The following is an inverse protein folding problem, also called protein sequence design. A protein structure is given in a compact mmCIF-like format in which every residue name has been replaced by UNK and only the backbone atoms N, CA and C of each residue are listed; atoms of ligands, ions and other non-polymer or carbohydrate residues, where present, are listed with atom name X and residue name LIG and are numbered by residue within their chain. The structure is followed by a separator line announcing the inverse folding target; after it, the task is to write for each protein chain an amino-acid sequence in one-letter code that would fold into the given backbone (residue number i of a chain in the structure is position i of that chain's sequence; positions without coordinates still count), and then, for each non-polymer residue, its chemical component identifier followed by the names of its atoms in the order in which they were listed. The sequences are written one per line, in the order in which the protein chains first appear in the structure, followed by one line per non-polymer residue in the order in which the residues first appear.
data_IF_240434594842
#
_entry.id   IF_240434594842
#
_cell.length_a   1.000
_cell.length_b   1.000
_cell.length_c   1.000
_cell.angle_alpha   90.00
_cell.angle_beta   90.00
_cell.angle_gamma   90.00
#
_symmetry.space_group_name_H-M   'P 1'
#
loop_
_entity.id
_entity.type
_entity.pdbx_description
1 polymer ?
#
# COMPACT_ATOMS: atom_id res chain seq x y z
N UNK A 1 -63.14 -16.88 -16.85
CA UNK A 1 -62.17 -16.85 -15.44
C UNK A 1 -61.24 -16.37 -15.79
N UNK A 2 -60.75 -15.07 -15.39
CA UNK A 2 -59.89 -13.82 -15.15
C UNK A 2 -58.41 -14.19 -14.27
N UNK A 3 -57.58 -14.57 -15.09
CA UNK A 3 -56.20 -14.71 -14.57
C UNK A 3 -55.65 -13.45 -14.30
N UNK A 4 -55.65 -12.79 -13.04
CA UNK A 4 -54.51 -11.94 -12.96
C UNK A 4 -52.98 -12.32 -12.81
N UNK A 5 -52.17 -11.67 -13.31
CA UNK A 5 -50.66 -11.07 -12.70
C UNK A 5 -49.63 -11.74 -11.51
N UNK A 6 -48.39 -12.06 -11.60
CA UNK A 6 -47.48 -11.61 -11.04
C UNK A 6 -46.27 -11.24 -11.62
N UNK A 7 -46.00 -10.07 -11.99
CA UNK A 7 -44.92 -9.34 -11.95
C UNK A 7 -43.32 -9.99 -10.88
N UNK A 8 -43.17 -11.18 -11.17
CA UNK A 8 -41.85 -11.38 -10.24
C UNK A 8 -40.39 -10.99 -10.57
N UNK A 9 -40.46 -10.00 -11.03
CA UNK A 9 -38.84 -9.57 -11.63
C UNK A 9 -38.56 -7.97 -11.24
N UNK A 10 -38.82 -7.84 -9.93
CA UNK A 10 -37.95 -6.44 -9.10
C UNK A 10 -37.53 -6.53 -8.21
N UNK A 11 -36.48 -7.36 -7.92
CA UNK A 11 -35.17 -7.39 -6.83
C UNK A 11 -34.12 -8.11 -6.75
N UNK A 12 -33.56 -7.51 -7.47
CA UNK A 12 -31.86 -7.87 -8.53
C UNK A 12 -31.40 -6.48 -8.54
N UNK A 13 -31.56 -5.47 -7.75
CA UNK A 13 -30.96 -4.26 -8.13
C UNK A 13 -30.38 -3.22 -7.23
N UNK A 14 -30.17 -3.55 -5.72
CA UNK A 14 -29.57 -2.98 -4.96
C UNK A 14 -28.61 -3.91 -3.69
N UNK A 15 -28.07 -4.23 -4.52
CA UNK A 15 -26.25 -4.57 -3.94
C UNK A 15 -24.69 -4.20 -4.75
N UNK A 16 -25.12 -2.82 -5.45
CA UNK A 16 -23.68 -2.32 -5.98
C UNK A 16 -23.90 -1.42 -4.56
N UNK A 17 -23.11 -1.96 -3.48
CA UNK A 17 -22.96 -1.73 -2.99
C UNK A 17 -21.64 -0.69 -2.99
N UNK A 18 -21.40 0.58 -3.51
CA UNK A 18 -20.33 1.55 -3.62
C UNK A 18 -19.19 0.95 -2.88
N UNK A 19 -18.42 0.37 -2.98
CA UNK A 19 -17.14 0.19 -3.45
C UNK A 19 -16.63 1.99 -3.23
N UNK A 20 -16.98 2.53 -2.36
CA UNK A 20 -16.33 3.51 -2.49
C UNK A 20 -15.34 3.24 -1.21
N UNK A 21 -14.05 3.04 -2.16
CA UNK A 21 -12.62 2.63 -1.45
C UNK A 21 -12.78 3.75 -0.62
N UNK A 22 -12.80 3.15 0.82
CA UNK A 22 -12.88 3.58 2.40
C UNK A 22 -11.41 4.38 2.19
N UNK A 23 -10.86 5.26 1.39
CA UNK A 23 -9.32 5.44 2.04
C UNK A 23 -9.63 5.74 3.49
N UNK A 24 -8.38 4.72 4.09
CA UNK A 24 -8.35 4.72 5.32
C UNK A 24 -8.10 5.96 5.93
N UNK A 25 -8.48 6.68 6.95
CA UNK A 25 -8.23 7.93 7.61
C UNK A 25 -6.59 7.46 8.19
N UNK A 26 -5.91 8.12 7.57
CA UNK A 26 -4.05 8.11 8.10
C UNK A 26 -4.20 8.97 8.99
N UNK A 27 -3.51 8.88 10.23
CA UNK A 27 -3.27 9.27 11.33
C UNK A 27 -1.87 9.78 11.36
N UNK A 28 -0.70 10.57 10.70
CA UNK A 28 0.73 10.65 10.94
C UNK A 28 1.18 10.81 12.56
N UNK A 29 0.51 10.44 13.05
CA UNK A 29 1.12 10.35 15.06
C UNK A 29 1.00 9.01 15.11
N UNK A 30 0.19 8.10 14.27
CA UNK A 30 0.29 6.68 15.00
C UNK A 30 1.29 6.20 14.52
N UNK A 31 2.06 5.33 15.52
CA UNK A 31 3.09 4.23 15.13
C UNK A 31 2.60 3.10 15.14
N UNK A 32 2.43 2.38 14.08
CA UNK A 32 2.09 1.00 13.48
C UNK A 32 3.43 0.13 14.21
N UNK A 33 3.12 -0.92 14.04
CA UNK A 33 4.22 -2.11 14.94
C UNK A 33 4.22 -3.35 13.87
N UNK A 34 5.42 -3.58 13.40
CA UNK A 34 5.55 -5.15 12.76
C UNK A 34 6.14 -5.98 13.59
N UNK A 35 5.92 -7.22 14.13
CA UNK A 35 6.73 -8.31 14.22
C UNK A 35 6.86 -10.13 13.34
N UNK A 36 7.53 -10.76 13.66
CA UNK A 36 7.62 -12.22 12.60
C UNK A 36 6.35 -12.27 12.75
N UNK A 37 5.63 -12.28 14.34
CA UNK A 37 4.01 -13.02 13.75
C UNK A 37 2.85 -12.19 14.16
N UNK A 38 2.97 -10.91 14.36
CA UNK A 38 2.11 -9.86 14.34
C UNK A 38 2.24 -8.69 14.24
N UNK A 39 1.23 -8.03 14.13
CA UNK A 39 1.20 -6.55 13.59
C UNK A 39 -0.32 -5.95 14.11
N UNK A 40 0.25 -4.40 14.48
CA UNK A 40 -0.71 -3.66 14.23
C UNK A 40 -1.98 -3.32 13.79
N UNK A 41 -1.48 -3.78 12.53
CA UNK A 41 -2.52 -3.05 11.12
C UNK A 41 -3.12 -4.29 11.04
N UNK A 42 -4.83 -4.32 10.34
CA UNK A 42 -5.27 -5.81 10.16
C UNK A 42 -5.21 -5.31 8.23
N UNK A 43 -4.61 -4.48 7.76
CA UNK A 43 -4.06 -4.40 6.18
C UNK A 43 -3.50 -5.48 5.77
N UNK A 44 -2.27 -6.23 6.68
CA UNK A 44 -1.30 -6.96 6.25
C UNK A 44 -1.73 -8.20 5.67
N UNK A 45 -1.39 -8.71 4.50
CA UNK A 45 -1.38 -9.74 3.77
C UNK A 45 -2.94 -9.57 2.86
N UNK A 46 -3.82 -8.39 3.16
CA UNK A 46 -5.12 -7.60 2.31
C UNK A 46 -4.82 -6.62 1.40
N UNK A 47 -4.07 -6.59 0.34
CA UNK A 47 -3.41 -5.07 -0.33
C UNK A 47 -4.66 -4.62 -0.93
N UNK A 48 -6.02 -4.20 -0.58
CA UNK A 48 -7.43 -3.95 -1.18
C UNK A 48 -7.21 -2.39 -0.73
N UNK A 49 -6.16 -1.89 -0.73
CA UNK A 49 -5.95 -0.15 -0.70
C UNK A 49 -4.53 -0.18 -1.14
N UNK A 50 -4.32 1.50 -1.65
CA UNK A 50 -2.60 1.96 -1.16
C UNK A 50 -1.78 1.52 -0.27
N UNK A 51 -2.73 1.98 1.37
CA UNK A 51 -1.53 2.02 2.59
C UNK A 51 -1.65 -0.16 2.79
N UNK A 52 -3.03 -0.40 2.55
CA UNK A 52 -2.37 -1.67 2.66
C UNK A 52 -1.53 -2.57 2.09
N UNK A 53 -1.46 -2.15 0.42
CA UNK A 53 0.16 -2.63 -0.35
C UNK A 53 1.33 -2.03 0.28
N UNK A 54 1.30 -1.16 0.72
CA UNK A 54 2.59 -0.60 1.32
C UNK A 54 3.00 -1.30 2.63
N UNK A 55 1.42 -1.93 3.83
CA UNK A 55 2.15 -2.48 4.84
C UNK A 55 2.28 -3.82 4.82
N UNK A 56 1.38 -4.65 3.71
CA UNK A 56 1.81 -6.09 3.10
C UNK A 56 3.69 -6.13 3.00
N UNK A 57 3.82 -5.01 2.29
CA UNK A 57 5.14 -5.11 1.93
C UNK A 57 6.34 -5.01 2.98
N UNK A 58 5.98 -3.75 3.61
CA UNK A 58 6.43 -3.54 5.16
C UNK A 58 6.28 -4.92 5.81
N UNK A 59 5.68 -5.87 6.15
CA UNK A 59 5.40 -7.10 6.85
C UNK A 59 6.18 -7.99 5.90
N UNK A 60 6.39 -8.38 4.87
CA UNK A 60 6.38 -9.59 3.97
C UNK A 60 8.49 -9.03 4.26
N UNK A 61 8.91 -7.92 3.70
CA UNK A 61 10.01 -7.89 3.62
C UNK A 61 11.05 -7.58 5.05
N UNK A 62 10.31 -7.87 6.35
CA UNK A 62 10.66 -7.94 7.55
C UNK A 62 10.62 -9.47 7.90
N UNK A 63 9.62 -10.24 7.65
CA UNK A 63 9.02 -11.26 8.06
C UNK A 63 9.65 -12.42 7.02
N UNK A 64 10.85 -11.92 5.73
CA UNK A 64 10.98 -12.72 4.90
C UNK A 64 9.99 -13.66 4.43
N UNK A 65 8.69 -13.00 4.22
CA UNK A 65 7.78 -13.73 3.85
C UNK A 65 7.36 -13.81 1.85
N UNK A 66 8.08 -14.61 1.22
CA UNK A 66 8.36 -14.40 -0.27
C UNK A 66 6.91 -14.47 -0.62
N UNK A 67 6.00 -15.84 -0.23
CA UNK A 67 4.46 -15.76 -0.57
C UNK A 67 4.09 -14.34 -0.40
N UNK A 68 3.70 -13.38 0.54
CA UNK A 68 3.26 -12.57 0.72
C UNK A 68 4.05 -11.21 0.32
N UNK A 69 5.03 -11.18 -0.36
CA UNK A 69 5.94 -9.89 -0.88
C UNK A 69 5.24 -10.37 -2.53
N UNK A 70 5.26 -11.54 -2.98
CA UNK A 70 4.88 -11.93 -4.36
C UNK A 70 3.62 -11.01 -4.72
N UNK A 71 2.63 -11.43 -3.59
CA UNK A 71 1.13 -10.96 -3.53
C UNK A 71 0.66 -9.35 -3.81
N UNK A 72 2.10 -8.49 -3.02
CA UNK A 72 2.02 -7.25 -3.00
C UNK A 72 2.88 -6.03 -4.13
N UNK A 73 2.97 -6.99 -5.06
CA UNK A 73 4.07 -7.20 -5.95
C UNK A 73 5.56 -6.90 -6.24
N UNK A 74 6.16 -7.56 -4.98
CA UNK A 74 7.32 -7.60 -4.73
C UNK A 74 7.84 -9.14 -5.25
N UNK A 75 8.87 -8.75 -6.37
CA UNK A 75 9.00 -10.09 -6.71
C UNK A 75 10.61 -10.45 -6.54
N UNK A 76 11.36 -9.45 -7.11
CA UNK A 76 12.80 -9.32 -6.87
C UNK A 76 13.59 -8.91 -5.63
N UNK A 77 13.21 -8.74 -4.30
CA UNK A 77 13.85 -8.19 -3.37
C UNK A 77 15.11 -8.74 -2.78
N UNK A 78 16.11 -8.42 -2.39
CA UNK A 78 17.45 -8.69 -1.61
C UNK A 78 16.66 -9.03 0.12
N UNK A 79 16.15 -9.51 0.31
CA UNK A 79 16.05 -10.02 1.61
C UNK A 79 17.08 -10.27 2.71
N UNK A 80 16.76 -9.60 3.84
CA UNK A 80 17.68 -10.17 4.68
C UNK A 80 18.10 -11.33 5.62
N UNK A 81 18.83 -11.60 5.92
CA UNK A 81 19.30 -12.90 6.77
C UNK A 81 18.16 -13.68 7.47
N UNK A 82 17.95 -12.76 8.63
CA UNK A 82 16.73 -13.58 9.35
C UNK A 82 15.82 -12.00 9.28
N UNK A 83 14.68 -12.62 9.94
CA UNK A 83 13.60 -11.64 10.34
C UNK A 83 13.90 -10.52 10.74
N UNK A 84 13.36 -9.37 10.84
CA UNK A 84 13.31 -8.31 11.86
C UNK A 84 12.51 -8.35 13.46
N UNK A 85 13.24 -8.36 14.51
CA UNK A 85 12.27 -8.51 15.29
C UNK A 85 11.39 -7.94 16.17
N UNK A 86 11.02 -6.39 15.31
CA UNK A 86 10.33 -5.37 15.91
C UNK A 86 10.61 -4.36 15.20
N UNK A 87 9.81 -3.93 14.04
CA UNK A 87 10.06 -2.74 13.02
C UNK A 87 8.70 -1.67 13.17
N UNK A 88 9.12 -0.52 13.74
CA UNK A 88 8.39 0.86 13.87
C UNK A 88 7.91 1.52 12.69
N UNK A 89 6.57 1.88 12.39
CA UNK A 89 6.74 2.78 10.94
C UNK A 89 5.02 3.88 11.49
N UNK A 90 5.24 4.70 10.65
CA UNK A 90 4.34 6.07 10.36
C UNK A 90 4.04 6.07 9.03
N UNK A 91 2.64 6.25 8.52
CA UNK A 91 2.34 6.30 7.52
C UNK A 91 2.01 8.39 7.36
N UNK A 92 2.99 8.94 6.92
CA UNK A 92 2.79 10.36 6.58
C UNK A 92 1.67 10.79 5.99
N UNK A 93 1.83 10.42 4.55
CA UNK A 93 0.63 10.59 3.60
C UNK A 93 0.71 9.78 2.81
N UNK A 94 -0.57 9.83 1.80
CA UNK A 94 -1.16 9.00 1.02
C UNK A 94 -1.95 10.33 -0.07
N UNK A 95 -1.32 10.49 -1.16
CA UNK A 95 -1.27 11.33 -2.89
C UNK A 95 -1.50 10.55 -3.69
N UNK A 96 -2.69 10.79 -4.04
CA UNK A 96 -2.78 10.54 -5.95
C UNK A 96 -2.18 11.36 -6.35
N UNK A 97 -1.46 10.63 -7.35
CA UNK A 97 -0.81 11.31 -8.43
C UNK A 97 -0.83 12.22 -9.69
N UNK A 98 -1.25 13.66 -9.64
CA UNK A 98 -1.30 14.56 -10.84
C UNK A 98 -0.09 14.41 -11.70
N UNK A 99 -0.78 14.36 -13.09
CA UNK A 99 0.33 14.40 -14.00
C UNK A 99 1.92 15.34 -13.49
N UNK A 100 1.56 16.22 -13.22
CA UNK A 100 2.64 17.29 -13.10
C UNK A 100 3.33 17.05 -11.36
N UNK A 101 3.03 16.10 -11.20
CA UNK A 101 4.14 15.36 -9.78
C UNK A 101 4.43 14.11 -10.42
N UNK A 102 4.71 13.69 -11.58
CA UNK A 102 5.08 12.53 -12.44
C UNK A 102 6.90 13.29 -12.75
N UNK A 103 7.71 12.87 -12.93
CA UNK A 103 8.74 13.46 -13.43
C UNK A 103 8.63 12.94 -15.02
N UNK A 104 9.17 13.85 -15.71
CA UNK A 104 8.87 12.67 -17.11
C UNK A 104 9.30 11.96 -17.75
N UNK A 105 10.44 11.49 -17.32
CA UNK A 105 11.40 10.30 -17.80
C UNK A 105 10.93 9.29 -17.44
N UNK A 106 9.44 9.04 -16.37
CA UNK A 106 8.93 8.07 -16.10
C UNK A 106 7.77 7.93 -16.90
N UNK A 107 7.41 8.61 -17.47
CA UNK A 107 5.68 8.60 -18.81
C UNK A 107 6.51 7.81 -19.72
N UNK A 108 7.57 7.59 -20.16
CA UNK A 108 7.61 7.09 -21.48
C UNK A 108 8.10 5.37 -20.97
N UNK A 109 8.52 5.12 -19.83
CA UNK A 109 8.43 3.77 -19.23
C UNK A 109 7.57 3.29 -19.78
N UNK A 110 7.44 1.69 -20.07
CA UNK A 110 5.61 0.73 -20.22
C UNK A 110 5.22 0.65 -18.93
N UNK A 111 5.89 0.38 -17.64
CA UNK A 111 5.66 0.36 -16.51
C UNK A 111 6.00 1.77 -15.64
N UNK A 112 6.29 2.99 -16.10
CA UNK A 112 6.13 3.68 -15.22
C UNK A 112 5.20 4.53 -14.69
N UNK A 113 5.50 5.62 -13.52
CA UNK A 113 4.46 5.89 -13.17
C UNK A 113 3.61 6.86 -14.04
N UNK A 114 2.14 7.39 -13.42
CA UNK A 114 0.99 7.61 -14.63
C UNK A 114 0.10 8.08 -13.88
N UNK A 115 -0.61 9.09 -14.57
CA UNK A 115 -1.96 9.88 -13.42
C UNK A 115 -3.03 8.57 -12.63
N UNK A 116 -3.11 9.28 -11.51
CA UNK A 116 -4.04 8.19 -10.63
C UNK A 116 -3.50 7.30 -9.81
N UNK A 117 -1.81 6.62 -10.44
CA UNK A 117 -1.14 6.25 -9.40
C UNK A 117 -1.34 6.72 -7.99
N UNK A 118 -0.77 5.81 -6.84
CA UNK A 118 -1.00 6.57 -5.76
C UNK A 118 0.89 6.43 -4.59
N UNK A 119 1.18 7.61 -4.27
CA UNK A 119 2.00 7.61 -3.67
C UNK A 119 1.80 7.80 -1.93
N UNK A 120 2.36 6.69 -1.07
CA UNK A 120 2.56 6.55 -0.05
C UNK A 120 3.54 6.67 0.72
N UNK A 121 3.97 7.57 1.63
CA UNK A 121 4.89 8.05 2.43
C UNK A 121 4.88 7.71 3.98
N UNK A 122 5.94 6.86 4.39
CA UNK A 122 6.42 5.93 5.26
C UNK A 122 7.49 7.20 6.04
N UNK A 123 7.49 6.86 6.79
CA UNK A 123 8.86 7.06 8.33
C UNK A 123 8.95 5.93 8.61
N UNK A 124 10.48 5.54 8.58
CA UNK A 124 10.73 4.42 10.36
C UNK A 124 11.37 5.13 11.13
N UNK A 125 11.23 5.22 12.66
CA UNK A 125 11.50 6.07 13.27
C UNK A 125 12.84 5.91 14.08
N UNK A 126 13.04 4.49 14.10
CA UNK A 126 13.92 4.03 14.21
C UNK A 126 15.40 3.90 13.26
N UNK A 127 15.33 4.09 12.53
CA UNK A 127 15.94 4.03 11.19
C UNK A 127 17.23 4.79 11.19
N UNK A 128 18.54 3.97 11.79
CA UNK A 128 19.63 5.44 11.86
C UNK A 128 20.42 4.93 11.28
N UNK A 129 20.36 4.11 9.89
CA UNK A 129 21.73 3.12 9.52
C UNK A 129 22.02 3.02 8.36
N UNK A 130 21.25 4.26 7.00
CA UNK A 130 22.17 4.29 6.28
C UNK A 130 22.96 5.78 5.83
N UNK A 131 24.01 5.82 5.56
CA UNK A 131 24.77 7.02 5.00
C UNK A 131 23.94 8.29 4.37
N UNK A 132 22.42 7.35 4.32
CA UNK A 132 21.49 8.59 3.60
C UNK A 132 20.32 8.97 4.58
N UNK A 133 20.36 8.53 5.64
CA UNK A 133 19.45 9.17 6.67
C UNK A 133 19.94 9.80 7.53
N UNK A 134 19.21 10.64 8.39
CA UNK A 134 19.94 11.62 9.11
C UNK A 134 19.10 11.01 11.02
N UNK A 135 19.40 11.84 11.34
CA UNK A 135 18.81 11.31 13.29
C UNK A 135 17.32 11.48 13.12
N UNK A 136 16.38 11.91 12.63
CA UNK A 136 15.26 11.87 12.43
C UNK A 136 14.76 10.78 11.84
N UNK A 137 15.63 9.65 10.99
CA UNK A 137 15.16 8.31 10.70
C UNK A 137 14.90 8.67 9.00
N UNK A 138 14.75 7.78 8.26
CA UNK A 138 14.19 8.11 7.09
C UNK A 138 12.84 7.89 6.37
N UNK A 139 12.35 8.78 5.65
CA UNK A 139 11.29 8.86 4.30
C UNK A 139 11.43 8.18 3.96
N UNK A 140 10.75 6.96 3.48
CA UNK A 140 10.39 6.28 1.92
C UNK A 140 8.93 6.58 1.28
N UNK A 141 9.13 6.65 0.23
CA UNK A 141 7.79 6.67 -0.91
C UNK A 141 7.87 5.58 -1.78
N UNK A 142 6.38 5.41 -1.25
CA UNK A 142 6.21 3.99 -2.25
C UNK A 142 5.20 4.40 -3.08
N UNK A 143 5.34 4.21 -4.45
CA UNK A 143 4.07 4.31 -5.44
C UNK A 143 3.22 2.76 -5.63
N UNK A 144 2.30 2.70 -6.03
CA UNK A 144 1.83 2.11 -5.85
C UNK A 144 0.62 2.27 -6.94
N UNK A 145 -0.04 1.29 -7.97
CA UNK A 145 -0.82 0.59 -8.91
C UNK A 145 -1.86 0.27 -8.80
N UNK A 146 -2.87 0.38 -8.85
CA UNK A 146 -4.63 -0.66 -8.82
C UNK A 146 -4.11 -2.12 -10.06
N UNK A 147 -4.10 -3.15 -8.92
CA UNK A 147 -4.13 -4.11 -10.14
C UNK A 147 -5.49 -4.74 -10.31
N UNK A 148 -6.17 -5.17 -11.18
CA UNK A 148 -7.31 -6.02 -11.34
C UNK A 148 -8.15 -6.09 -10.28
N UNK A 149 -8.13 -6.69 -9.04
CA UNK A 149 -8.96 -7.12 -8.11
C UNK A 149 -8.38 -6.35 -6.48
N UNK A 150 -6.87 -5.64 -6.85
CA UNK A 150 -6.00 -5.52 -5.74
C UNK A 150 -5.26 -3.91 -5.78
N UNK A 151 -4.30 -3.76 -5.08
CA UNK A 151 -3.49 -2.87 -4.94
C UNK A 151 -2.01 -3.44 -5.00
N UNK A 152 -0.98 -2.95 -5.46
CA UNK A 152 0.28 -3.46 -5.76
C UNK A 152 1.30 -2.16 -5.52
N UNK A 153 2.64 -2.81 -4.72
CA UNK A 153 3.55 -1.92 -4.90
C UNK A 153 4.75 -2.08 -6.13
N UNK A 154 5.21 -1.07 -7.29
CA UNK A 154 5.61 -0.90 -8.33
C UNK A 154 7.23 -0.44 -8.35
N UNK A 155 6.75 0.85 -7.12
CA UNK A 155 8.54 1.32 -7.14
C UNK A 155 8.53 1.76 -5.40
N UNK A 156 9.35 2.19 -4.94
CA UNK A 156 9.69 2.78 -3.82
C UNK A 156 10.98 3.50 -3.54
N UNK A 157 11.20 4.59 -2.86
CA UNK A 157 12.70 5.29 -2.69
C UNK A 157 12.58 5.92 -1.55
N UNK A 158 13.57 5.88 -0.87
CA UNK A 158 13.85 6.31 0.47
C UNK A 158 14.35 7.67 0.14
N UNK A 159 14.65 8.68 1.00
CA UNK A 159 14.97 9.82 1.26
C UNK A 159 15.34 10.46 2.68
N UNK A 160 15.43 11.95 2.82
CA UNK A 160 16.12 12.01 3.61
C UNK A 160 14.67 13.02 4.44
N UNK A 161 14.58 12.64 5.94
CA UNK A 161 13.58 13.24 7.15
C UNK A 161 14.19 14.66 7.28
N UNK A 162 12.88 15.57 6.83
CA UNK A 162 13.29 16.90 7.03
C UNK A 162 13.16 17.23 8.24
#
# INVERSE_FOLDING_TARGET
MRLTALPLIALLCLALAKSASAWEEINPKQIRVITPTSATSDCIDRPKSPVCAVETVLACTRRIDKAMCARAGITNFHYQDKPEEKFRYRILSVKVLARKDIPKWQWEKPDGLRPDDVEVVVQNPDEHYSSHCQKSGCNTSFWVKPDSIDWRVVSWAAWYAD
#
